data_IF_719762675615
#
_entry.id   IF_719762675615
#
_cell.length_a   1.000
_cell.length_b   1.000
_cell.length_c   1.000
_cell.angle_alpha   90.00
_cell.angle_beta   90.00
_cell.angle_gamma   90.00
#
_symmetry.space_group_name_H-M   'P 1'
#
loop_
_entity.id
_entity.type
_entity.pdbx_description
1 polymer ?
#
# COMPACT_ATOMS: atom_id res chain seq x y z
N UNK A 1 7.51 53.19 -25.84
CA UNK A 1 7.97 52.67 -24.81
C UNK A 1 6.72 51.86 -24.86
N UNK A 2 7.06 50.34 -25.39
CA UNK A 2 5.79 49.44 -25.82
C UNK A 2 6.16 48.10 -25.37
N UNK A 3 6.89 47.87 -23.72
CA UNK A 3 7.36 47.33 -23.23
C UNK A 3 7.28 46.65 -21.51
N UNK A 4 5.92 46.97 -21.17
CA UNK A 4 5.40 47.31 -19.95
C UNK A 4 3.97 46.66 -19.72
N UNK A 5 3.34 46.52 -20.83
CA UNK A 5 2.07 45.50 -21.05
C UNK A 5 2.12 43.93 -21.69
N UNK A 6 3.40 43.62 -21.77
CA UNK A 6 3.97 42.44 -22.35
C UNK A 6 4.07 40.81 -21.04
N UNK A 7 4.08 41.92 -19.62
CA UNK A 7 4.80 40.82 -18.54
C UNK A 7 3.60 40.44 -17.98
N UNK A 8 2.35 41.20 -17.82
CA UNK A 8 1.15 40.91 -16.98
C UNK A 8 0.27 39.45 -17.20
N UNK A 9 0.32 39.74 -19.01
CA UNK A 9 -0.33 38.40 -19.54
C UNK A 9 0.22 36.83 -19.47
N UNK A 10 1.13 36.78 -18.42
CA UNK A 10 2.04 35.48 -19.08
C UNK A 10 2.03 34.69 -17.91
N UNK A 11 1.59 35.58 -16.63
CA UNK A 11 1.41 35.21 -15.32
C UNK A 11 0.22 34.69 -15.07
N UNK A 12 -1.50 34.55 -16.09
CA UNK A 12 -2.37 34.27 -15.36
C UNK A 12 -2.53 32.86 -16.34
N UNK A 13 -1.81 32.62 -17.08
CA UNK A 13 -1.90 30.83 -17.43
C UNK A 13 -1.64 29.65 -16.78
N UNK A 14 -0.90 29.49 -15.63
CA UNK A 14 -0.91 27.93 -15.26
C UNK A 14 -1.18 27.49 -14.51
N UNK A 15 -2.23 27.87 -13.88
CA UNK A 15 -3.10 27.15 -12.39
C UNK A 15 -4.60 26.69 -13.01
N UNK A 16 -4.81 26.32 -13.83
CA UNK A 16 -5.73 25.67 -14.67
C UNK A 16 -5.93 24.25 -15.07
N UNK A 17 -4.75 23.49 -14.60
CA UNK A 17 -4.47 22.08 -15.18
C UNK A 17 -3.79 21.45 -13.87
N UNK A 18 -4.28 20.88 -13.12
CA UNK A 18 -5.09 19.47 -12.84
C UNK A 18 -5.87 19.38 -11.87
N UNK A 19 -7.27 19.82 -11.36
CA UNK A 19 -8.20 19.14 -10.68
C UNK A 19 -8.53 17.70 -11.60
N UNK A 20 -8.07 16.58 -11.52
CA UNK A 20 -7.94 15.20 -11.84
C UNK A 20 -8.65 14.96 -10.35
N UNK A 21 -10.10 15.11 -10.23
CA UNK A 21 -10.48 14.12 -8.94
C UNK A 21 -10.47 12.60 -9.94
N UNK A 22 -9.56 12.28 -9.35
CA UNK A 22 -9.53 10.47 -9.73
C UNK A 22 -11.01 10.60 -8.67
N UNK A 23 -11.96 9.84 -9.19
CA UNK A 23 -13.05 9.05 -8.13
C UNK A 23 -12.30 8.03 -7.45
N UNK A 24 -11.69 8.44 -6.38
CA UNK A 24 -11.19 7.52 -5.54
C UNK A 24 -12.58 7.03 -5.73
N UNK A 25 -13.19 5.41 -5.88
CA UNK A 25 -13.94 4.58 -5.56
C UNK A 25 -13.92 4.32 -4.32
N UNK A 26 -14.31 4.96 -3.07
CA UNK A 26 -14.94 4.22 -1.78
C UNK A 26 -15.21 2.90 -1.99
N UNK A 27 -14.12 2.21 -1.96
CA UNK A 27 -14.45 0.57 -2.00
C UNK A 27 -15.66 0.41 -0.55
N UNK A 28 -16.64 -0.16 -0.41
CA UNK A 28 -17.34 -0.12 0.52
C UNK A 28 -16.55 -1.81 1.37
N UNK A 29 -15.57 -1.09 2.29
CA UNK A 29 -14.73 -2.25 2.67
C UNK A 29 -15.68 -3.41 3.43
N UNK A 30 -17.08 -3.52 3.82
CA UNK A 30 -17.32 -4.12 4.49
C UNK A 30 -17.77 -5.37 3.38
N UNK A 31 -17.95 -5.28 2.39
CA UNK A 31 -18.34 -6.48 1.67
C UNK A 31 -17.26 -7.43 1.05
N UNK A 32 -16.06 -6.93 1.12
CA UNK A 32 -15.12 -7.70 0.81
C UNK A 32 -14.58 -9.02 2.03
N UNK A 33 -14.41 -10.30 1.53
CA UNK A 33 -13.55 -11.06 2.53
C UNK A 33 -12.28 -12.20 1.93
N UNK A 34 -11.72 -11.59 3.06
CA UNK A 34 -9.87 -11.98 2.72
C UNK A 34 -10.01 -13.98 2.40
N UNK A 35 -9.39 -14.37 1.05
CA UNK A 35 -9.58 -15.23 0.60
C UNK A 35 -7.96 -15.85 0.72
N UNK A 36 -7.20 -14.96 0.33
CA UNK A 36 -5.60 -15.07 -0.03
C UNK A 36 -4.72 -14.43 0.78
N UNK A 37 -3.59 -15.14 0.86
CA UNK A 37 -2.41 -14.43 2.03
C UNK A 37 -0.85 -14.34 1.33
N UNK A 38 -0.63 -13.66 0.81
CA UNK A 38 1.29 -14.37 0.05
C UNK A 38 2.17 -13.01 0.09
N UNK A 39 3.23 -13.75 0.62
CA UNK A 39 4.53 -13.18 0.92
C UNK A 39 5.65 -12.85 -0.09
N UNK A 40 5.78 -11.88 -0.45
CA UNK A 40 6.72 -11.50 -1.09
C UNK A 40 8.30 -10.96 -0.67
N UNK A 41 9.24 -10.62 -0.93
CA UNK A 41 10.36 -9.99 -0.68
C UNK A 41 11.66 -10.09 -1.76
N UNK A 42 12.02 -9.11 -1.78
CA UNK A 42 13.34 -9.11 -2.84
C UNK A 42 14.54 -10.02 -2.29
N UNK A 43 14.67 -9.83 -0.69
CA UNK A 43 16.05 -10.84 -0.12
C UNK A 43 14.97 -11.80 0.06
N UNK A 44 15.60 -13.22 -0.23
CA UNK A 44 15.09 -14.23 0.13
C UNK A 44 15.05 -14.84 1.74
N UNK A 45 16.08 -14.50 2.49
CA UNK A 45 15.99 -14.81 3.91
C UNK A 45 14.99 -13.43 4.55
N UNK A 46 14.70 -12.35 4.05
CA UNK A 46 13.18 -11.68 4.22
C UNK A 46 12.01 -12.64 3.94
N UNK A 47 12.12 -12.94 2.43
CA UNK A 47 10.78 -14.14 2.14
C UNK A 47 11.02 -15.39 3.14
N UNK A 48 11.58 -16.02 4.04
CA UNK A 48 12.30 -17.19 4.24
C UNK A 48 11.67 -16.59 5.80
N UNK A 49 11.82 -15.42 6.64
CA UNK A 49 11.64 -14.99 7.53
C UNK A 49 10.16 -14.67 7.59
N UNK A 50 9.56 -14.41 6.53
CA UNK A 50 8.00 -13.77 6.64
C UNK A 50 7.10 -15.23 6.50
N UNK A 51 7.69 -16.25 6.04
CA UNK A 51 6.80 -17.24 5.45
C UNK A 51 6.91 -18.25 7.08
N UNK A 52 8.20 -18.35 7.80
CA UNK A 52 8.08 -18.86 8.88
C UNK A 52 7.30 -18.57 10.05
N UNK A 53 6.71 -16.97 9.87
CA UNK A 53 6.09 -16.37 11.00
C UNK A 53 4.39 -16.19 10.52
N UNK A 54 4.32 -17.04 9.54
CA UNK A 54 3.38 -16.58 8.77
C UNK A 54 1.63 -16.43 9.53
N UNK A 55 1.78 -17.82 10.69
CA UNK A 55 0.35 -17.51 11.83
C UNK A 55 1.12 -16.16 12.44
N UNK A 56 1.56 -15.72 12.50
CA UNK A 56 1.33 -14.64 13.70
C UNK A 56 0.80 -13.23 12.63
N UNK A 57 0.67 -13.48 11.39
CA UNK A 57 -0.01 -12.46 10.79
C UNK A 57 -1.45 -12.11 11.49
N UNK A 58 -1.75 -10.59 10.69
CA UNK A 58 -3.06 -9.76 11.18
C UNK A 58 -3.77 -9.78 10.26
N UNK A 59 -3.10 -10.30 8.99
CA UNK A 59 -4.40 -10.89 8.21
C UNK A 59 -5.01 -12.43 8.56
N UNK A 60 -6.57 -12.52 8.37
CA UNK A 60 -7.36 -13.97 8.91
C UNK A 60 -8.45 -13.78 7.58
N UNK A 61 -7.93 -15.08 7.17
CA UNK A 61 -9.10 -16.01 5.76
C UNK A 61 -10.77 -15.07 6.49
N UNK A 62 -11.48 -14.78 5.54
CA UNK A 62 -12.78 -14.53 5.85
C UNK A 62 -12.91 -12.79 6.42
N UNK A 63 -11.91 -12.32 6.86
CA UNK A 63 -12.31 -10.88 7.27
C UNK A 63 -12.20 -9.66 6.09
N UNK A 64 -13.14 -8.60 6.59
CA UNK A 64 -14.10 -8.32 6.45
C UNK A 64 -12.34 -6.83 5.90
N UNK A 65 -12.11 -6.17 4.38
CA UNK A 65 -11.27 -5.13 4.43
C UNK A 65 -11.17 -3.86 5.29
N UNK A 66 -10.13 -4.17 5.91
CA UNK A 66 -10.21 -2.90 6.86
C UNK A 66 -8.52 -2.10 7.07
N UNK A 67 -8.34 -1.11 6.69
CA UNK A 67 -7.28 -0.46 6.64
C UNK A 67 -6.25 -0.58 8.42
N UNK A 68 -6.76 -0.37 9.44
CA UNK A 68 -6.55 -0.64 10.51
C UNK A 68 -5.08 -2.45 10.73
N UNK A 69 -6.21 -3.56 9.77
CA UNK A 69 -5.43 -4.57 9.73
C UNK A 69 -4.27 -4.57 9.70
N UNK A 70 -3.99 -3.66 8.14
CA UNK A 70 -3.01 -3.96 7.09
C UNK A 70 -1.36 -2.58 7.46
N UNK A 71 -2.08 -2.06 9.04
CA UNK A 71 -1.20 -0.79 9.67
C UNK A 71 -0.95 -2.15 10.39
N UNK A 72 -1.49 -2.50 11.23
CA UNK A 72 -1.29 -3.23 12.44
C UNK A 72 -0.12 -4.72 11.78
N UNK A 73 0.03 -5.23 10.82
CA UNK A 73 0.89 -5.95 9.73
C UNK A 73 1.35 -5.54 9.47
N UNK A 74 1.52 -3.86 8.64
CA UNK A 74 2.63 -3.32 8.04
C UNK A 74 4.24 -3.19 9.66
N UNK A 75 3.13 -3.02 10.72
CA UNK A 75 3.94 -2.85 12.43
C UNK A 75 4.38 -3.93 12.69
N UNK A 76 3.85 -5.00 12.66
CA UNK A 76 4.44 -6.52 12.56
C UNK A 76 5.58 -7.00 11.94
N UNK A 77 5.33 -6.87 10.32
CA UNK A 77 6.68 -6.77 9.78
C UNK A 77 7.89 -6.26 9.74
N UNK A 78 7.32 -4.90 10.10
CA UNK A 78 9.00 -4.15 10.86
C UNK A 78 9.35 -4.26 11.74
N UNK A 79 8.97 -4.94 12.86
CA UNK A 79 9.17 -5.51 14.34
C UNK A 79 9.62 -6.61 13.96
N UNK A 80 9.93 -7.46 13.19
CA UNK A 80 10.19 -8.60 12.75
C UNK A 80 11.46 -9.08 12.22
N UNK A 81 11.16 -7.87 11.27
CA UNK A 81 12.80 -7.53 10.38
C UNK A 81 13.73 -7.25 11.22
N UNK A 82 13.34 -6.19 12.34
CA UNK A 82 14.28 -5.18 13.00
C UNK A 82 15.19 -6.09 14.28
N UNK A 83 14.33 -6.67 14.29
CA UNK A 83 14.75 -8.06 15.40
C UNK A 83 15.49 -9.14 14.65
N UNK A 84 15.44 -9.71 13.41
CA UNK A 84 15.86 -10.86 12.89
C UNK A 84 16.87 -10.87 11.63
N UNK A 85 16.92 -9.24 11.18
CA UNK A 85 17.53 -9.30 10.01
C UNK A 85 18.33 -7.62 10.19
N UNK A 86 17.35 -6.58 10.25
CA UNK A 86 17.90 -5.51 9.54
C UNK A 86 17.79 -4.63 10.62
N UNK A 87 18.02 -3.89 11.89
CA UNK A 87 17.68 -3.09 12.55
C UNK A 87 17.19 -1.90 12.69
N UNK A 88 17.46 -1.23 11.10
CA UNK A 88 17.36 -0.03 10.68
C UNK A 88 16.27 -0.25 9.82
N UNK A 89 15.67 -1.19 9.48
CA UNK A 89 14.74 -1.47 8.34
C UNK A 89 13.57 -0.52 8.68
N UNK A 90 13.06 0.09 7.32
CA UNK A 90 12.11 1.57 7.43
C UNK A 90 10.60 0.91 7.13
N UNK A 91 10.03 1.41 7.54
CA UNK A 91 8.55 0.85 7.06
C UNK A 91 8.08 1.43 5.94
N UNK A 92 8.49 1.65 5.28
CA UNK A 92 8.16 2.35 3.97
C UNK A 92 8.41 1.42 2.56
N UNK A 93 9.11 0.24 3.17
CA UNK A 93 10.12 -1.01 2.38
C UNK A 93 9.06 -1.67 2.31
N UNK A 94 7.58 -1.76 2.50
CA UNK A 94 6.46 -2.56 2.94
C UNK A 94 5.15 -1.93 1.81
N UNK A 95 4.85 -2.92 1.22
CA UNK A 95 3.42 -2.54 0.28
C UNK A 95 2.73 -3.87 0.71
N UNK A 96 1.35 -3.48 0.09
CA UNK A 96 0.30 -4.57 0.03
C UNK A 96 -0.44 -3.80 -1.29
N UNK A 97 -0.79 -5.16 -2.27
CA UNK A 97 -0.97 -5.31 -3.50
C UNK A 97 -2.62 -6.14 -2.85
N UNK A 98 -3.45 -5.49 -3.21
CA UNK A 98 -4.97 -5.94 -2.96
C UNK A 98 -5.86 -6.24 -4.02
N UNK A 99 -6.34 -7.66 -4.59
CA UNK A 99 -6.91 -8.18 -5.76
C UNK A 99 -7.92 -8.57 -4.76
N UNK A 100 -9.14 -7.64 -5.95
CA UNK A 100 -10.58 -7.87 -5.62
C UNK A 100 -11.17 -8.57 -6.91
N UNK A 101 -10.42 -8.53 -7.83
CA UNK A 101 -11.09 -8.95 -8.93
C UNK A 101 -11.26 -11.27 -9.20
N UNK A 102 -10.60 -11.44 -8.04
CA UNK A 102 -10.51 -13.05 -7.94
C UNK A 102 -12.07 -13.45 -8.12
N UNK A 103 -12.69 -13.03 -7.09
CA UNK A 103 -14.97 -13.27 -7.30
C UNK A 103 -15.28 -12.51 -6.42
N UNK A 104 -15.87 -12.22 -6.69
CA UNK A 104 -17.64 -11.83 -6.53
C UNK A 104 -17.22 -11.66 -4.59
N UNK A 105 -17.25 -10.50 -3.67
CA UNK A 105 -17.20 -10.39 -2.49
C UNK A 105 -15.99 -10.69 -1.91
N UNK A 106 -14.79 -11.37 -2.96
CA UNK A 106 -13.46 -11.53 -2.39
C UNK A 106 -12.06 -11.16 -2.33
N UNK A 107 -11.06 -10.78 -1.87
CA UNK A 107 -9.92 -9.95 -2.45
C UNK A 107 -9.15 -10.90 -1.77
N UNK A 108 -7.62 -10.76 -2.44
CA UNK A 108 -6.57 -11.86 -1.91
C UNK A 108 -5.54 -10.16 -1.66
N UNK A 109 -4.55 -10.66 -0.70
CA UNK A 109 -3.49 -9.71 -0.17
C UNK A 109 -2.42 -10.10 -1.08
N UNK A 110 -0.96 -9.43 -1.38
CA UNK A 110 0.21 -10.23 -1.75
C UNK A 110 0.91 -8.84 -0.28
N UNK A 111 1.92 -9.24 0.56
CA UNK A 111 2.59 -7.86 0.88
C UNK A 111 4.00 -8.23 0.26
N UNK A 112 4.38 -7.13 -0.07
CA UNK A 112 5.40 -7.01 -0.70
C UNK A 112 6.92 -6.29 0.16
N UNK A 113 7.94 -6.73 0.38
CA UNK A 113 9.00 -6.00 0.94
C UNK A 113 10.10 -5.88 0.18
N UNK A 114 10.22 -4.32 -0.35
CA UNK A 114 11.37 -4.21 -1.90
C UNK A 114 12.59 -4.07 -0.70
N UNK A 115 13.27 -4.20 0.44
CA UNK A 115 15.04 -3.95 0.64
C UNK A 115 15.29 -5.65 0.44
#
# INVERSE_FOLDING_TARGET
MKTLQLLLALLALIFIVNCSSSKQMTLDSGDYKLETIEFDAKDDNIKGLLLKHENETKFKKGQSLKESTFHKERKRIVKLIRKNNDPHFSIDNISFEIDTTLSKHKYSVKTIVLK
#
